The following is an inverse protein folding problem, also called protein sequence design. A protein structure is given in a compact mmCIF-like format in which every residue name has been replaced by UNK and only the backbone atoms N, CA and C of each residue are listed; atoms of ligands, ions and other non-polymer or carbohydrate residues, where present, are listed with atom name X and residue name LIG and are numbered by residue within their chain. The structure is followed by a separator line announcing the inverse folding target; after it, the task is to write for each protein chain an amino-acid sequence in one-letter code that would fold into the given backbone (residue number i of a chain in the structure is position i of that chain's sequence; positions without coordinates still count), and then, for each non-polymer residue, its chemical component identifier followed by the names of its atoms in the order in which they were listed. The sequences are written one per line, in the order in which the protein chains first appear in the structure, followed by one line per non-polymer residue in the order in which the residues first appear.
data_IF_256198468826
#
_entry.id   IF_256198468826
#
_cell.length_a   1.000
_cell.length_b   1.000
_cell.length_c   1.000
_cell.angle_alpha   90.00
_cell.angle_beta   90.00
_cell.angle_gamma   90.00
#
_symmetry.space_group_name_H-M   'P 1'
#
loop_
_entity.id
_entity.type
_entity.pdbx_description
1 polymer ?
#
# COMPACT_ATOMS: atom_id res chain seq x y z
N UNK A 1 6.41 24.38 10.52
CA UNK A 1 6.26 23.14 9.03
C UNK A 1 6.31 21.70 9.60
N UNK A 2 5.29 21.04 9.33
CA UNK A 2 4.79 19.56 9.47
C UNK A 2 5.67 18.80 8.54
N UNK A 3 7.15 18.67 9.33
CA UNK A 3 8.02 17.72 9.20
C UNK A 3 7.66 16.27 9.02
N UNK A 4 6.80 15.58 7.78
CA UNK A 4 6.62 14.50 7.77
C UNK A 4 8.00 14.02 6.78
N UNK A 5 8.64 12.57 7.67
CA UNK A 5 9.66 12.02 7.25
C UNK A 5 9.12 10.62 6.15
N UNK A 6 9.38 10.23 5.48
CA UNK A 6 9.12 9.19 4.56
C UNK A 6 10.31 8.66 4.18
N UNK A 7 10.53 7.02 4.49
CA UNK A 7 11.35 5.70 4.35
C UNK A 7 11.11 5.07 3.44
N UNK A 8 11.90 4.38 2.37
CA UNK A 8 11.63 3.00 1.92
C UNK A 8 12.29 2.53 2.55
N UNK A 9 11.86 0.93 3.03
CA UNK A 9 12.24 0.38 4.16
C UNK A 9 12.13 -1.09 3.46
N UNK A 10 11.61 -1.59 1.82
CA UNK A 10 11.46 -2.75 1.24
C UNK A 10 13.04 -3.43 1.09
N UNK A 11 12.90 -4.25 2.13
CA UNK A 11 13.72 -5.39 1.93
C UNK A 11 15.02 -5.18 3.01
N UNK A 12 14.52 -3.89 3.95
CA UNK A 12 15.59 -3.29 4.33
C UNK A 12 15.21 -3.23 6.27
N UNK A 13 14.42 -4.50 6.58
CA UNK A 13 13.64 -4.38 8.01
C UNK A 13 14.34 -4.93 8.87
N UNK A 14 15.25 -3.96 9.96
CA UNK A 14 15.75 -4.48 11.00
C UNK A 14 15.24 -4.64 12.24
N UNK A 15 15.82 -4.70 13.58
CA UNK A 15 15.05 -5.21 14.56
C UNK A 15 14.26 -4.20 15.21
N UNK A 16 14.71 -2.77 15.05
CA UNK A 16 14.41 -1.95 15.73
C UNK A 16 12.71 -1.35 14.79
N UNK A 17 12.85 -1.69 13.96
CA UNK A 17 11.57 -1.41 12.54
C UNK A 17 10.89 -2.43 12.60
N UNK A 18 11.09 -3.47 12.89
CA UNK A 18 10.25 -5.23 13.22
C UNK A 18 9.43 -4.67 14.41
N UNK A 19 9.73 -4.31 15.45
CA UNK A 19 9.33 -3.91 16.72
C UNK A 19 8.58 -2.95 16.62
N UNK A 20 8.47 -1.91 15.63
CA UNK A 20 7.91 -0.41 15.78
C UNK A 20 6.78 -0.67 15.06
N UNK A 21 6.56 -2.03 14.18
CA UNK A 21 5.11 -2.50 13.21
C UNK A 21 4.97 -3.33 13.20
N UNK A 22 5.29 -3.82 14.94
CA UNK A 22 4.55 -5.00 15.25
C UNK A 22 3.66 -4.23 16.38
N UNK A 23 4.00 -2.78 17.43
CA UNK A 23 3.55 -2.27 18.23
C UNK A 23 2.38 -1.35 17.30
N UNK A 24 2.32 -0.80 16.00
CA UNK A 24 2.20 -0.27 14.90
C UNK A 24 0.40 -0.85 14.85
N UNK A 25 0.81 -2.13 14.34
CA UNK A 25 -0.39 -3.38 13.96
C UNK A 25 -0.68 -3.92 14.79
N UNK A 26 -0.35 -4.27 16.47
CA UNK A 26 -1.37 -4.44 17.28
C UNK A 26 -2.30 -2.98 17.90
N UNK A 27 -1.78 -2.13 17.47
CA UNK A 27 -2.70 -1.06 17.89
C UNK A 27 -4.13 -0.56 16.49
N UNK A 28 -3.58 -0.88 15.62
CA UNK A 28 -4.06 -0.54 14.16
C UNK A 28 -4.84 -1.37 13.46
N UNK A 29 -4.67 -3.17 13.53
CA UNK A 29 -4.49 -3.86 12.90
C UNK A 29 -6.48 -3.91 12.71
N UNK A 30 -7.00 -3.94 13.98
CA UNK A 30 -8.73 -3.95 13.84
C UNK A 30 -9.22 -3.38 13.25
N UNK A 31 -8.51 -1.49 13.42
CA UNK A 31 -9.54 -0.59 12.41
C UNK A 31 -9.22 -0.71 10.98
N UNK A 32 -7.83 -1.42 10.42
CA UNK A 32 -7.50 -1.53 9.17
C UNK A 32 -8.50 -2.38 8.47
N UNK A 33 -8.90 -3.42 8.95
CA UNK A 33 -9.30 -4.81 8.99
C UNK A 33 -11.16 -4.34 9.19
N UNK A 34 -11.77 -3.47 9.56
CA UNK A 34 -12.67 -2.85 9.55
C UNK A 34 -13.03 -1.78 8.20
N UNK A 35 -12.05 -1.55 7.78
CA UNK A 35 -11.81 -0.23 6.66
C UNK A 35 -12.10 -1.11 5.60
N UNK A 36 -11.12 -2.21 5.55
CA UNK A 36 -11.15 -3.38 4.41
C UNK A 36 -12.73 -3.72 4.18
N UNK A 37 -13.06 -4.46 5.09
CA UNK A 37 -14.66 -4.51 5.18
C UNK A 37 -15.85 -3.20 4.44
N UNK A 38 -15.56 -2.39 5.29
CA UNK A 38 -16.29 -1.46 4.50
C UNK A 38 -16.47 -1.05 3.57
N UNK A 39 -14.91 -1.29 2.51
CA UNK A 39 -14.60 -0.96 1.23
C UNK A 39 -15.45 -2.17 0.41
N UNK A 40 -15.23 -3.55 1.06
CA UNK A 40 -15.44 -4.28 0.20
C UNK A 40 -17.08 -4.58 0.12
N UNK A 41 -17.69 -3.85 0.96
CA UNK A 41 -19.39 -3.97 1.33
C UNK A 41 -20.10 -3.00 0.08
N UNK A 42 -18.86 -2.07 -0.07
CA UNK A 42 -19.44 -0.88 -1.19
C UNK A 42 -19.26 -1.32 -2.45
N UNK A 43 -18.12 -2.59 -2.50
CA UNK A 43 -17.77 -2.64 -3.53
C UNK A 43 -18.80 -3.89 -4.34
N UNK A 44 -19.86 -4.50 -3.81
CA UNK A 44 -20.23 -5.93 -3.95
C UNK A 44 -20.89 -5.67 -5.18
N UNK A 45 -21.24 -4.54 -5.78
CA UNK A 45 -22.06 -4.32 -6.76
C UNK A 45 -20.94 -4.39 -8.01
N UNK A 46 -20.18 -4.57 -8.06
CA UNK A 46 -19.45 -4.67 -9.05
C UNK A 46 -19.14 -6.01 -9.32
N UNK A 47 -18.35 -6.46 -10.28
CA UNK A 47 -18.60 -7.90 -10.90
C UNK A 47 -16.67 -8.32 -10.66
N UNK A 48 -16.23 -7.83 -9.42
CA UNK A 48 -14.59 -7.77 -9.62
C UNK A 48 -14.24 -8.82 -7.84
N UNK A 49 -16.00 -9.62 -7.79
CA UNK A 49 -15.28 -10.69 -6.94
C UNK A 49 -14.93 -11.87 -7.79
N UNK A 50 -15.14 -11.95 -8.84
CA UNK A 50 -14.63 -13.05 -9.65
C UNK A 50 -13.06 -13.18 -10.17
N UNK A 51 -12.90 -11.34 -9.56
CA UNK A 51 -10.89 -11.53 -9.92
C UNK A 51 -10.87 -11.74 -9.07
N UNK A 52 -10.78 -11.75 -7.50
CA UNK A 52 -10.72 -11.97 -6.28
C UNK A 52 -10.20 -13.51 -6.52
N UNK A 53 -10.96 -14.37 -7.28
CA UNK A 53 -10.62 -16.01 -6.82
C UNK A 53 -9.18 -16.12 -7.73
N UNK A 54 -9.06 -15.45 -8.71
CA UNK A 54 -8.05 -15.82 -9.59
C UNK A 54 -6.76 -15.80 -8.92
N UNK A 55 -6.88 -14.83 -7.55
CA UNK A 55 -5.45 -15.02 -7.06
C UNK A 55 -5.12 -15.67 -5.79
N UNK A 56 -4.41 -16.55 -6.28
CA UNK A 56 -3.38 -17.67 -5.28
C UNK A 56 -3.17 -17.09 -3.75
N UNK A 57 -2.97 -17.76 -3.08
CA UNK A 57 -2.63 -17.36 -1.65
C UNK A 57 -1.31 -16.33 -1.82
N UNK A 58 -1.69 -15.43 -0.78
CA UNK A 58 0.04 -14.84 -0.31
C UNK A 58 1.21 -15.57 0.03
N UNK A 59 2.05 -15.40 -0.40
CA UNK A 59 3.88 -15.86 -0.52
C UNK A 59 4.04 -15.57 0.71
N UNK A 60 4.15 -13.98 0.51
CA UNK A 60 4.82 -12.88 1.71
C UNK A 60 4.06 -11.85 1.27
N UNK A 61 4.47 -10.77 2.73
CA UNK A 61 3.98 -9.49 3.12
C UNK A 61 4.70 -9.40 3.58
N UNK A 62 5.50 -7.70 2.85
CA UNK A 62 6.76 -6.71 3.17
C UNK A 62 6.24 -5.61 3.31
N UNK A 63 6.87 -4.73 4.68
CA UNK A 63 5.95 -3.15 3.94
C UNK A 63 7.32 -2.40 3.09
N UNK A 64 6.74 -1.94 2.75
CA UNK A 64 7.90 -1.37 1.28
C UNK A 64 8.22 0.01 1.58
N UNK A 65 7.43 1.55 2.15
CA UNK A 65 7.72 2.13 3.05
C UNK A 65 6.96 2.99 3.81
N UNK A 66 7.46 3.72 4.88
CA UNK A 66 6.72 4.26 5.85
C UNK A 66 6.71 5.76 5.80
N UNK A 67 6.00 6.38 6.40
CA UNK A 67 5.59 7.83 7.14
C UNK A 67 6.21 7.91 8.38
N UNK A 68 6.69 8.79 9.20
CA UNK A 68 6.21 9.23 10.47
C UNK A 68 5.99 10.27 10.72
N UNK A 69 5.55 10.83 12.03
CA UNK A 69 4.67 12.14 12.27
C UNK A 69 6.28 12.72 12.57
N UNK A 70 5.61 13.74 13.48
CA UNK A 70 6.71 15.09 13.98
C UNK A 70 7.30 14.27 15.27
N UNK A 71 6.89 13.10 16.14
CA UNK A 71 7.43 12.43 17.50
C UNK A 71 8.31 11.55 16.77
N UNK A 72 8.39 11.22 15.31
CA UNK A 72 9.16 9.54 14.83
C UNK A 72 8.14 8.73 14.70
N UNK A 73 6.68 8.60 15.25
CA UNK A 73 6.05 7.31 14.98
C UNK A 73 5.37 7.36 13.95
N UNK A 74 5.43 6.17 13.18
CA UNK A 74 5.00 5.43 12.22
C UNK A 74 3.46 6.04 12.09
N UNK A 75 3.20 6.89 11.18
CA UNK A 75 1.39 7.36 10.82
C UNK A 75 0.75 6.41 9.29
N UNK A 76 1.89 6.01 8.73
CA UNK A 76 1.20 5.82 7.16
C UNK A 76 2.25 4.12 7.00
N UNK A 77 1.82 3.19 6.52
CA UNK A 77 2.77 2.21 5.56
C UNK A 77 2.19 2.02 4.23
N UNK A 78 2.82 1.90 3.62
CA UNK A 78 2.89 1.42 2.29
C UNK A 78 3.25 -0.54 2.44
N UNK A 79 2.52 -1.43 1.98
CA UNK A 79 2.93 -3.09 2.19
C UNK A 79 2.95 -3.45 0.76
N UNK A 80 3.68 -4.52 0.30
CA UNK A 80 3.46 -5.31 -0.93
C UNK A 80 2.90 -7.13 -0.23
N UNK A 81 2.67 -7.52 -1.35
CA UNK A 81 1.78 -8.09 -1.15
C UNK A 81 2.42 -9.60 -2.85
N UNK A 82 3.54 -10.56 -1.86
CA UNK A 82 3.73 -11.12 -3.83
C UNK A 82 3.22 -12.15 -3.21
N UNK A 83 2.14 -12.90 -4.54
CA UNK A 83 1.17 -13.71 -4.54
C UNK A 83 1.55 -14.11 -5.92
N UNK A 84 1.33 -15.68 -6.24
CA UNK A 84 0.86 -16.55 -7.32
C UNK A 84 -0.27 -15.53 -7.53
N UNK A 85 -0.34 -15.88 -9.32
CA UNK A 85 -1.47 -15.49 -10.35
C UNK A 85 -1.34 -16.93 -10.96
N UNK A 86 -2.75 -16.65 -11.59
CA UNK A 86 -3.88 -17.58 -12.16
C UNK A 86 -3.02 -17.29 -13.80
N UNK A 87 -2.73 -18.28 -14.75
CA UNK A 87 -1.86 -18.15 -15.72
C UNK A 87 -2.94 -17.44 -16.90
N UNK A 88 -4.57 -18.10 -16.52
CA UNK A 88 -5.32 -17.11 -17.46
C UNK A 88 -5.78 -15.48 -17.70
N UNK A 89 -4.55 -15.43 -16.73
CA UNK A 89 -4.29 -13.46 -16.32
C UNK A 89 -3.52 -12.89 -17.37
N UNK A 90 -2.27 -13.59 -18.01
CA UNK A 90 -1.53 -13.00 -18.93
C UNK A 90 -0.69 -12.03 -18.48
N UNK A 91 -0.62 -12.27 -16.96
CA UNK A 91 0.78 -11.14 -16.61
C UNK A 91 1.48 -11.89 -15.63
N UNK A 92 1.94 -12.86 -16.36
CA UNK A 92 2.93 -13.76 -15.63
C UNK A 92 2.70 -14.99 -14.40
N UNK A 93 3.29 -15.23 -13.73
CA UNK A 93 3.13 -16.21 -12.94
C UNK A 93 2.96 -15.55 -11.47
N UNK A 94 3.92 -14.49 -11.07
CA UNK A 94 4.04 -13.85 -9.42
C UNK A 94 3.34 -12.73 -9.74
N UNK A 95 2.95 -11.81 -9.07
CA UNK A 95 2.90 -10.60 -8.95
C UNK A 95 2.73 -9.63 -7.67
N UNK A 96 3.36 -8.59 -6.94
CA UNK A 96 3.20 -7.90 -6.08
C UNK A 96 1.92 -6.97 -6.07
N UNK A 97 1.21 -7.08 -5.04
CA UNK A 97 0.40 -6.56 -4.74
C UNK A 97 0.57 -4.88 -4.03
N UNK A 98 0.24 -3.89 -4.26
CA UNK A 98 0.78 -2.82 -3.42
C UNK A 98 -0.88 -2.56 -2.54
N UNK A 99 -0.32 -2.46 -1.52
CA UNK A 99 -1.45 -1.61 -0.45
C UNK A 99 -1.20 -0.71 0.55
N UNK A 100 -1.81 0.37 0.87
CA UNK A 100 -1.42 1.25 1.65
C UNK A 100 -2.60 1.48 3.14
N UNK A 101 -1.75 1.81 4.32
CA UNK A 101 -2.68 2.37 5.02
C UNK A 101 -2.17 3.96 6.18
N UNK A 102 -3.05 4.40 5.94
CA UNK A 102 -2.37 5.80 6.80
C UNK A 102 -3.50 6.08 8.11
N UNK A 103 -3.08 6.40 9.40
CA UNK A 103 -4.03 6.53 10.49
C UNK A 103 -5.17 7.92 9.65
N UNK A 104 -5.77 7.69 10.85
CA UNK A 104 -6.78 8.76 10.14
C UNK A 104 -6.66 10.32 10.38
N UNK A 105 -5.65 10.11 11.44
CA UNK A 105 -5.03 12.07 11.90
C UNK A 105 -4.27 12.00 10.61
N UNK A 106 -3.46 11.36 10.15
CA UNK A 106 -2.43 11.32 9.13
C UNK A 106 -3.02 11.96 7.76
N UNK A 107 -4.53 11.57 7.29
CA UNK A 107 -4.88 12.08 6.12
C UNK A 107 -5.68 12.93 6.09
N UNK A 108 -6.00 13.59 7.07
CA UNK A 108 -6.05 15.10 7.10
C UNK A 108 -5.95 15.80 6.42
N UNK A 109 -5.71 17.31 5.44
CA UNK A 109 -5.64 17.83 4.53
C UNK A 109 -4.57 18.93 5.40
N UNK A 110 -3.61 19.13 5.44
CA UNK A 110 -2.80 19.97 6.50
C UNK A 110 -2.96 20.94 5.30
N UNK A 111 -3.12 22.25 6.08
CA UNK A 111 -3.58 23.41 5.66
C UNK A 111 -1.98 23.72 5.33
N UNK A 112 -1.72 24.35 3.73
CA UNK A 112 -0.76 24.61 3.23
C UNK A 112 0.19 23.69 2.58
N UNK A 113 0.00 22.34 2.51
CA UNK A 113 0.39 21.44 1.58
C UNK A 113 -0.43 20.79 0.88
N UNK A 114 0.54 21.49 -0.42
CA UNK A 114 -0.18 21.12 -1.46
C UNK A 114 -0.76 19.55 -1.78
N UNK A 115 0.00 18.66 -1.76
CA UNK A 115 0.50 17.40 -2.27
C UNK A 115 -0.49 16.66 -0.62
N UNK A 116 -1.08 15.32 -0.71
CA UNK A 116 -1.87 14.71 0.16
C UNK A 116 -1.09 13.87 0.80
N UNK A 117 -0.63 13.60 1.74
CA UNK A 117 0.67 12.32 2.29
C UNK A 117 0.71 11.31 2.12
N UNK A 118 -0.94 10.59 1.46
CA UNK A 118 -1.22 9.37 0.66
C UNK A 118 -0.78 9.28 -0.81
N UNK A 119 -0.31 10.65 -1.71
CA UNK A 119 0.21 10.83 -2.56
C UNK A 119 1.54 10.82 -2.58
N UNK A 120 2.36 11.32 -1.84
CA UNK A 120 3.98 11.40 -1.35
C UNK A 120 4.18 10.38 -1.29
N UNK A 121 3.64 9.53 0.02
CA UNK A 121 4.02 8.23 0.11
C UNK A 121 4.01 7.08 -0.77
N UNK A 122 2.96 7.32 -1.81
CA UNK A 122 2.95 6.10 -2.71
C UNK A 122 3.91 6.88 -3.55
N UNK A 123 4.46 7.55 -4.24
CA UNK A 123 5.19 8.51 -5.05
C UNK A 123 6.61 7.99 -4.34
N UNK A 124 6.97 8.01 -3.34
CA UNK A 124 8.28 7.64 -3.05
C UNK A 124 8.31 6.03 -2.86
N UNK A 125 7.18 5.29 -2.38
CA UNK A 125 6.88 3.80 -2.58
C UNK A 125 7.26 3.43 -3.98
N UNK A 126 7.22 3.94 -4.89
CA UNK A 126 7.38 3.96 -6.39
C UNK A 126 8.55 4.00 -6.62
N UNK A 127 9.17 5.05 -6.59
CA UNK A 127 10.59 5.15 -6.93
C UNK A 127 11.43 4.41 -6.21
N UNK A 128 11.06 4.03 -5.19
CA UNK A 128 12.17 3.13 -4.16
C UNK A 128 11.78 1.66 -5.13
N UNK A 129 10.63 1.83 -5.14
CA UNK A 129 10.59 -0.16 -5.59
C UNK A 129 10.89 0.08 -7.30
N UNK A 130 11.12 0.58 -7.61
CA UNK A 130 11.58 1.07 -9.19
C UNK A 130 13.35 0.64 -9.08
N UNK A 131 13.61 1.43 -8.39
CA UNK A 131 15.09 1.57 -8.02
C UNK A 131 15.61 0.49 -7.62
N UNK A 132 15.08 -0.23 -6.76
CA UNK A 132 15.62 -1.85 -5.85
C UNK A 132 15.34 -3.03 -6.45
N UNK A 133 15.35 -3.19 -7.93
CA UNK A 133 14.72 -4.53 -8.66
C UNK A 133 15.43 -5.21 -8.37
N UNK A 134 17.02 -5.69 -7.60
CA UNK A 134 17.38 -6.86 -7.37
C UNK A 134 16.65 -7.45 -5.89
N UNK A 135 16.23 -6.48 -4.75
CA UNK A 135 15.18 -6.90 -3.76
C UNK A 135 13.87 -7.57 -4.10
N UNK A 136 13.12 -7.17 -5.27
CA UNK A 136 12.24 -7.69 -5.26
C UNK A 136 12.23 -9.49 -5.82
N UNK A 137 11.40 -10.17 -6.17
CA UNK A 137 11.56 -11.54 -6.37
C UNK A 137 11.11 -11.59 -7.90
N UNK A 138 12.11 -12.05 -8.70
CA UNK A 138 12.75 -12.25 -10.04
C UNK A 138 11.12 -12.15 -10.75
N UNK A 139 10.46 -13.49 -10.41
CA UNK A 139 9.12 -14.44 -10.90
C UNK A 139 8.11 -13.27 -10.68
N UNK A 140 8.38 -12.19 -10.18
CA UNK A 140 6.73 -11.07 -10.52
C UNK A 140 7.39 -9.86 -10.93
N UNK A 141 6.60 -9.85 -12.18
CA UNK A 141 6.70 -8.78 -13.44
C UNK A 141 6.03 -7.62 -13.62
N UNK A 142 4.92 -7.63 -12.21
CA UNK A 142 4.12 -6.41 -12.46
C UNK A 142 3.50 -5.82 -10.74
N UNK A 143 3.83 -4.82 -10.95
CA UNK A 143 3.05 -4.31 -9.59
C UNK A 143 1.31 -4.17 -9.63
N UNK A 144 0.58 -4.98 -8.86
CA UNK A 144 -1.11 -4.61 -8.84
C UNK A 144 -1.01 -3.42 -7.61
N UNK A 145 -2.00 -2.49 -7.88
CA UNK A 145 -2.69 -1.96 -6.83
C UNK A 145 -4.27 -2.35 -7.14
N UNK A 146 -5.28 -2.77 -5.71
CA UNK A 146 -6.19 -3.17 -5.83
C UNK A 146 -6.92 -2.04 -5.11
N UNK A 147 -7.59 -0.74 -6.23
CA UNK A 147 -8.59 -0.25 -5.83
C UNK A 147 -9.80 -0.42 -5.37
N UNK A 148 -9.74 -0.37 -4.57
CA UNK A 148 -11.51 -0.63 -4.08
C UNK A 148 -11.96 0.58 -2.77
N UNK A 149 -11.18 1.09 -2.63
CA UNK A 149 -10.96 2.59 -1.49
C UNK A 149 -12.07 2.95 -2.95
N UNK A 150 -13.50 3.82 -2.70
CA UNK A 150 -13.62 4.78 -3.13
C UNK A 150 -12.92 5.97 -3.51
N UNK A 151 -12.60 6.88 -2.73
CA UNK A 151 -11.81 8.09 -2.61
C UNK A 151 -11.12 7.96 -4.25
N UNK A 152 -10.34 6.37 -4.36
CA UNK A 152 -9.05 6.45 -5.19
C UNK A 152 -9.86 6.35 -6.56
N UNK A 153 -11.13 6.11 -6.67
CA UNK A 153 -12.35 6.50 -8.07
C UNK A 153 -12.96 7.71 -8.89
N UNK A 154 -12.05 8.18 -7.95
CA UNK A 154 -12.43 10.00 -8.00
C UNK A 154 -11.82 10.52 -9.46
N UNK A 155 -12.28 11.46 -10.16
CA UNK A 155 -11.42 11.74 -11.56
C UNK A 155 -10.00 12.14 -11.46
N UNK A 156 -9.75 12.97 -10.12
CA UNK A 156 -8.53 13.28 -10.22
C UNK A 156 -7.68 12.03 -9.87
N UNK A 157 -8.03 11.31 -9.34
CA UNK A 157 -6.86 10.21 -8.88
C UNK A 157 -6.49 9.22 -9.75
N UNK A 158 -8.12 9.22 -10.61
CA UNK A 158 -8.12 8.73 -12.00
C UNK A 158 -7.14 9.16 -12.89
N UNK A 159 -6.84 10.46 -13.35
CA UNK A 159 -5.73 11.10 -13.92
C UNK A 159 -4.66 11.28 -13.40
N UNK A 160 -4.11 10.55 -11.59
CA UNK A 160 -3.11 10.45 -11.10
C UNK A 160 -2.12 9.29 -11.55
N UNK A 161 -3.24 8.43 -11.50
CA UNK A 161 -2.76 6.77 -12.18
C UNK A 161 -2.76 7.00 -13.60
N UNK A 162 -3.22 7.49 -14.58
CA UNK A 162 -2.77 7.20 -15.32
C UNK A 162 -1.93 8.39 -16.25
N UNK A 163 -0.73 8.99 -15.14
CA UNK A 163 0.28 9.32 -16.02
C UNK A 163 1.73 8.41 -16.08
#
# INVERSE_FOLDING_TARGET
MTNIRIEFVFGEVNDQLRRELRAFWSQHSNAYQEELRSFRIGSRKSHDLKQMDLLKRPISRQPAAISRDQSGAISGIVFVVLRELEDSLGLGTHAYFQRMYLLPEARRKVRGIATPLANKLFEEFLIGFDREVEKRDHRAKVLLSENINPALQTASMRRYFSR
#
